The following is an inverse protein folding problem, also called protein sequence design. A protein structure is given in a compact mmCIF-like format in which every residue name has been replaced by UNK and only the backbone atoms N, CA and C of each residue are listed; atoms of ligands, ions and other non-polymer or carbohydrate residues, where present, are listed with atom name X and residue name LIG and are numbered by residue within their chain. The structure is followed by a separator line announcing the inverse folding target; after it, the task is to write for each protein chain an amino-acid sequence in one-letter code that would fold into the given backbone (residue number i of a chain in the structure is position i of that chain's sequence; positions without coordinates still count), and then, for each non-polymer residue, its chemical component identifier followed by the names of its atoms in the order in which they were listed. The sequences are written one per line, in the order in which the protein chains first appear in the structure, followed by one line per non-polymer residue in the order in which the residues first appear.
data_IF_832405000278
#
_entry.id   IF_832405000278
#
_cell.length_a   1.000
_cell.length_b   1.000
_cell.length_c   1.000
_cell.angle_alpha   90.00
_cell.angle_beta   90.00
_cell.angle_gamma   90.00
#
_symmetry.space_group_name_H-M   'P 1'
#
loop_
_entity.id
_entity.type
_entity.pdbx_description
1 polymer ?
#
# COMPACT_ATOMS: atom_id res chain seq x y z
N UNK A 1 -11.04 4.76 15.31
CA UNK A 1 -10.40 4.25 14.53
C UNK A 1 -9.22 5.61 15.64
N UNK A 2 -7.90 5.42 14.96
CA UNK A 2 -6.92 6.58 15.71
C UNK A 2 -6.88 7.44 14.37
N UNK A 3 -7.16 8.73 13.98
CA UNK A 3 -6.62 9.87 13.58
C UNK A 3 -5.83 10.50 13.95
N UNK A 4 -4.57 11.09 12.59
CA UNK A 4 -3.82 12.03 13.12
C UNK A 4 -4.31 13.71 13.54
N UNK A 5 -4.07 14.37 14.59
CA UNK A 5 -4.33 15.58 14.84
C UNK A 5 -3.50 16.80 14.76
N UNK A 6 -1.82 16.32 14.28
CA UNK A 6 -1.09 17.09 14.16
C UNK A 6 0.17 16.10 14.90
N UNK A 7 1.27 17.17 15.14
CA UNK A 7 2.69 16.59 16.10
C UNK A 7 2.79 17.07 16.76
N UNK A 8 3.72 17.08 17.72
CA UNK A 8 4.43 17.72 18.63
C UNK A 8 5.63 17.68 18.02
N UNK A 9 6.75 19.28 18.20
CA UNK A 9 7.72 19.27 17.61
C UNK A 9 8.69 19.87 18.59
N UNK A 10 10.05 19.56 18.43
CA UNK A 10 11.66 19.93 19.12
C UNK A 10 12.53 20.40 18.37
N UNK A 11 12.69 22.01 18.81
CA UNK A 11 13.82 22.34 17.33
C UNK A 11 13.29 22.70 16.32
N UNK A 12 12.10 22.38 15.91
CA UNK A 12 11.23 23.09 14.69
C UNK A 12 11.31 21.68 14.14
N UNK A 13 11.50 20.39 14.90
CA UNK A 13 11.62 18.88 14.08
C UNK A 13 10.43 18.41 14.55
N UNK A 14 9.37 17.42 14.40
CA UNK A 14 8.73 16.94 14.42
C UNK A 14 9.27 15.34 15.00
N UNK A 15 9.02 15.78 16.53
CA UNK A 15 9.57 14.46 17.31
C UNK A 15 8.34 13.19 17.89
N UNK A 16 7.32 13.45 17.71
CA UNK A 16 5.54 12.57 17.80
C UNK A 16 4.63 13.17 17.18
N UNK A 17 3.42 12.20 16.94
CA UNK A 17 2.48 12.36 15.93
C UNK A 17 1.59 12.31 16.84
N UNK A 18 0.81 13.27 17.21
CA UNK A 18 -0.54 13.47 18.24
C UNK A 18 -2.08 12.32 17.62
N UNK A 19 -3.04 11.81 18.04
CA UNK A 19 -3.96 11.26 17.94
C UNK A 19 -4.39 10.86 18.61
N UNK A 20 -6.00 11.37 17.68
CA UNK A 20 -7.25 11.42 18.46
C UNK A 20 -8.17 10.01 18.17
N UNK A 21 -9.11 9.53 19.19
CA UNK A 21 -10.20 8.04 18.84
C UNK A 21 -11.09 9.53 17.79
N UNK A 22 -11.76 8.65 16.43
CA UNK A 22 -12.40 9.05 15.98
C UNK A 22 -13.85 8.37 15.53
N UNK A 23 -14.80 8.33 14.98
CA UNK A 23 -15.57 8.00 14.03
C UNK A 23 -15.23 8.44 12.59
N UNK A 24 -15.22 7.49 11.65
CA UNK A 24 -15.12 7.77 10.65
C UNK A 24 -16.21 7.61 9.80
N UNK A 25 -17.13 8.84 8.98
CA UNK A 25 -18.23 8.07 7.96
C UNK A 25 -18.13 8.32 6.81
N UNK A 26 -18.54 6.89 6.10
CA UNK A 26 -17.91 6.52 4.36
C UNK A 26 -19.63 6.60 3.72
N UNK A 27 -19.50 7.26 2.85
CA UNK A 27 -20.55 6.66 2.00
C UNK A 27 -20.21 6.90 0.19
N UNK A 28 -20.24 5.97 -0.32
CA UNK A 28 -19.88 5.81 -1.89
C UNK A 28 -18.48 5.91 -1.65
N UNK A 29 -17.87 4.96 -0.98
CA UNK A 29 -16.37 5.48 -1.09
C UNK A 29 -15.66 6.55 -0.49
N UNK A 30 -16.85 7.55 -0.18
CA UNK A 30 -15.90 9.01 -0.08
C UNK A 30 -16.18 9.03 2.00
N UNK A 31 -15.41 9.75 2.43
CA UNK A 31 -15.64 10.24 4.14
C UNK A 31 -15.88 11.30 3.78
N UNK A 32 -17.33 11.58 4.72
CA UNK A 32 -18.63 12.17 4.57
C UNK A 32 -18.31 13.11 5.87
N UNK A 33 -17.94 12.41 6.55
CA UNK A 33 -17.88 13.35 8.09
C UNK A 33 -17.03 12.74 8.97
N UNK A 34 -16.46 13.32 10.16
CA UNK A 34 -14.99 13.57 11.05
C UNK A 34 -16.25 13.57 12.53
N UNK A 35 -16.12 12.29 13.22
CA UNK A 35 -17.36 12.76 14.37
C UNK A 35 -16.27 12.02 15.55
N UNK A 36 -17.08 12.43 16.85
CA UNK A 36 -16.23 11.77 17.81
C UNK A 36 -16.10 10.71 17.87
N UNK A 37 -15.76 10.25 18.88
CA UNK A 37 -15.17 8.49 18.88
C UNK A 37 -16.20 7.77 19.84
N UNK A 38 -17.21 6.78 18.89
CA UNK A 38 -18.20 6.02 19.07
C UNK A 38 -19.49 6.83 18.88
N UNK A 39 -19.46 8.18 18.38
CA UNK A 39 -21.07 8.58 17.92
C UNK A 39 -21.47 8.15 17.00
N UNK A 40 -22.36 7.90 17.04
CA UNK A 40 -23.18 6.88 15.43
C UNK A 40 -24.24 7.91 15.24
N UNK A 41 -25.01 9.06 14.64
CA UNK A 41 -26.29 9.57 14.92
C UNK A 41 -27.39 8.87 14.25
N UNK A 42 -26.56 7.90 13.33
CA UNK A 42 -27.53 6.75 13.10
C UNK A 42 -27.32 5.14 13.08
N UNK A 43 -27.43 4.88 14.53
CA UNK A 43 -27.07 3.82 14.98
C UNK A 43 -28.02 2.04 14.12
N UNK A 44 -28.59 2.49 13.26
CA UNK A 44 -28.70 1.43 12.23
C UNK A 44 -28.02 0.64 10.96
N UNK A 45 -27.12 1.93 10.97
CA UNK A 45 -26.24 2.10 9.79
C UNK A 45 -24.43 0.38 10.28
N UNK A 46 -24.56 -0.21 9.17
CA UNK A 46 -23.35 -1.16 9.27
C UNK A 46 -22.28 -0.21 10.20
N UNK A 47 -21.24 -0.20 11.30
CA UNK A 47 -20.24 0.37 12.08
C UNK A 47 -19.38 -0.82 12.18
N UNK A 48 -17.79 -0.68 11.87
CA UNK A 48 -16.82 -1.48 11.93
C UNK A 48 -15.81 -0.86 13.63
N UNK A 49 -15.85 -1.81 14.37
CA UNK A 49 -14.48 -1.43 15.65
C UNK A 49 -13.45 -1.54 14.57
N UNK A 50 -12.44 -0.49 14.27
CA UNK A 50 -10.69 -0.39 14.24
C UNK A 50 -9.96 -0.94 15.06
N UNK A 51 -10.27 -1.43 16.08
CA UNK A 51 -9.27 -2.08 17.45
C UNK A 51 -8.26 -1.56 17.80
N UNK A 52 -9.25 0.63 17.39
CA UNK A 52 -7.92 1.56 17.80
C UNK A 52 -6.64 1.99 16.92
N UNK A 53 -6.61 1.27 15.48
CA UNK A 53 -5.67 0.86 14.53
C UNK A 53 -5.54 2.24 14.54
N UNK A 54 -4.59 3.00 13.92
CA UNK A 54 -4.35 4.15 13.27
C UNK A 54 -4.52 3.96 11.67
N UNK A 55 -5.74 5.20 11.04
CA UNK A 55 -6.08 5.35 9.99
C UNK A 55 -5.04 5.91 9.25
N UNK A 56 -4.48 5.32 7.77
CA UNK A 56 -3.18 5.65 7.42
C UNK A 56 -4.26 6.00 5.72
N UNK A 57 -3.98 7.17 4.59
CA UNK A 57 -4.42 7.26 3.73
C UNK A 57 -3.80 5.80 2.61
N UNK A 58 -4.38 5.89 1.57
CA UNK A 58 -3.71 4.54 0.91
C UNK A 58 -2.13 4.91 0.58
N UNK A 59 -1.19 4.27 0.03
CA UNK A 59 -0.18 4.23 0.06
C UNK A 59 -0.12 4.22 -1.96
N UNK A 60 1.05 5.05 -2.36
CA UNK A 60 1.08 5.19 -3.91
C UNK A 60 2.40 4.79 -3.89
N UNK A 61 2.45 3.68 -4.76
CA UNK A 61 3.92 3.55 -5.43
C UNK A 61 4.33 4.10 -6.32
N UNK A 62 5.13 5.13 -7.00
CA UNK A 62 5.18 6.02 -8.14
C UNK A 62 6.11 5.29 -8.90
N UNK A 63 6.74 4.33 -8.79
CA UNK A 63 7.76 3.42 -9.98
C UNK A 63 8.00 1.80 -9.25
N UNK A 64 7.00 1.59 -9.69
CA UNK A 64 7.17 -0.17 -9.89
C UNK A 64 6.85 -0.85 -11.60
N UNK A 65 7.38 -2.07 -11.62
CA UNK A 65 7.70 -2.69 -13.06
C UNK A 65 7.13 -4.09 -12.49
N UNK A 66 5.58 -3.98 -13.05
CA UNK A 66 4.99 -5.18 -12.81
C UNK A 66 4.68 -6.21 -14.12
N UNK A 67 5.49 -5.55 -15.02
CA UNK A 67 5.97 -6.68 -16.28
C UNK A 67 7.23 -7.25 -15.94
N UNK A 68 7.75 -6.81 -14.99
CA UNK A 68 9.52 -7.38 -15.21
C UNK A 68 9.55 -8.06 -13.20
N UNK A 69 8.49 -8.05 -12.47
CA UNK A 69 9.09 -9.02 -11.38
C UNK A 69 8.24 -9.99 -11.33
N UNK A 70 8.37 -11.20 -10.43
CA UNK A 70 7.79 -12.08 -9.68
C UNK A 70 7.09 -12.31 -8.55
N UNK A 71 6.25 -11.01 -8.94
CA UNK A 71 5.66 -11.32 -7.42
C UNK A 71 4.22 -12.05 -7.41
N UNK A 72 3.62 -12.64 -6.97
CA UNK A 72 2.68 -13.52 -6.67
C UNK A 72 3.13 -15.42 -6.71
N UNK A 73 4.10 -15.17 -7.98
CA UNK A 73 4.55 -16.60 -8.61
C UNK A 73 6.13 -17.39 -7.80
N UNK A 74 6.15 -18.17 -8.03
CA UNK A 74 7.14 -19.27 -7.48
C UNK A 74 8.68 -17.78 -7.35
N UNK A 75 9.85 -18.72 -6.48
CA UNK A 75 10.84 -17.58 -6.04
C UNK A 75 11.58 -18.24 -7.52
N UNK A 76 12.01 -17.23 -7.92
CA UNK A 76 13.39 -17.84 -8.90
C UNK A 76 14.62 -17.15 -8.40
N UNK A 77 16.05 -18.20 -8.67
CA UNK A 77 17.40 -17.96 -8.13
C UNK A 77 18.25 -16.94 -9.29
N UNK A 78 18.74 -16.13 -9.20
CA UNK A 78 20.04 -15.68 -9.51
C UNK A 78 20.36 -16.76 -10.63
N UNK A 79 20.01 -16.70 -12.12
CA UNK A 79 21.06 -18.02 -12.75
C UNK A 79 21.79 -16.84 -13.50
N UNK A 80 22.60 -16.28 -12.94
CA UNK A 80 24.25 -15.66 -13.42
C UNK A 80 25.59 -16.40 -13.04
N UNK A 81 25.97 -17.24 -14.04
CA UNK A 81 26.66 -18.02 -13.63
C UNK A 81 28.41 -16.95 -14.01
N UNK A 82 28.94 -17.66 -13.73
CA UNK A 82 30.89 -16.76 -13.34
C UNK A 82 30.62 -16.60 -14.82
N UNK A 83 30.97 -15.44 -15.59
CA UNK A 83 31.27 -14.98 -17.03
C UNK A 83 29.91 -14.58 -17.63
N UNK A 84 29.39 -14.13 -17.14
CA UNK A 84 27.71 -14.05 -17.63
C UNK A 84 28.02 -12.39 -17.71
N UNK A 85 27.53 -11.80 -19.38
CA UNK A 85 27.84 -10.51 -19.50
C UNK A 85 26.68 -9.72 -20.23
N UNK A 86 26.72 -8.48 -19.64
CA UNK A 86 25.21 -7.63 -20.41
C UNK A 86 24.53 -8.09 -20.99
N UNK A 87 25.02 -8.53 -22.76
CA UNK A 87 24.58 -8.79 -23.55
C UNK A 87 23.56 -10.43 -23.17
N UNK A 88 24.34 -11.47 -22.22
CA UNK A 88 23.55 -12.79 -21.91
C UNK A 88 22.55 -11.90 -21.25
N UNK A 89 22.76 -11.54 -20.22
CA UNK A 89 21.52 -10.62 -19.36
C UNK A 89 20.30 -9.90 -20.35
N UNK A 90 20.64 -9.39 -21.73
CA UNK A 90 19.53 -8.61 -22.26
C UNK A 90 18.58 -9.86 -23.08
N UNK A 91 19.33 -11.27 -23.57
CA UNK A 91 18.99 -12.23 -24.30
C UNK A 91 17.70 -12.39 -23.22
N UNK A 92 18.04 -13.11 -22.10
CA UNK A 92 17.56 -13.59 -20.65
C UNK A 92 16.44 -12.74 -20.56
N UNK A 93 16.19 -11.36 -20.52
CA UNK A 93 15.23 -10.87 -20.30
C UNK A 93 14.47 -10.58 -21.80
N UNK A 94 14.97 -10.45 -22.89
CA UNK A 94 13.66 -10.65 -24.29
C UNK A 94 13.03 -12.15 -23.83
N UNK A 95 13.84 -13.36 -23.48
CA UNK A 95 13.27 -14.46 -23.69
C UNK A 95 11.87 -14.29 -22.43
N UNK A 96 12.33 -13.59 -21.35
CA UNK A 96 11.51 -13.30 -20.00
C UNK A 96 10.07 -12.87 -20.12
N UNK A 97 10.20 -11.45 -20.66
CA UNK A 97 9.47 -10.48 -20.54
C UNK A 97 7.92 -11.14 -21.40
N UNK A 98 8.44 -11.91 -22.64
CA UNK A 98 6.88 -12.50 -23.15
C UNK A 98 6.31 -13.11 -21.98
N UNK A 99 6.68 -14.38 -21.42
CA UNK A 99 6.17 -15.13 -20.26
C UNK A 99 6.18 -14.35 -19.35
N UNK A 100 6.52 -13.22 -18.86
CA UNK A 100 5.81 -12.47 -17.53
C UNK A 100 4.62 -11.71 -17.86
N UNK A 101 4.48 -11.34 -19.40
CA UNK A 101 3.28 -10.41 -19.76
C UNK A 101 2.26 -10.80 -18.98
N UNK A 102 2.07 -11.58 -19.89
CA UNK A 102 0.05 -12.26 -18.91
C UNK A 102 -0.32 -11.93 -18.13
N UNK A 103 0.93 -12.28 -17.13
CA UNK A 103 0.83 -11.75 -14.86
C UNK A 103 0.51 -10.48 -15.17
N UNK A 104 0.45 -9.36 -15.76
CA UNK A 104 0.83 -7.55 -15.14
C UNK A 104 -0.45 -7.48 -14.85
N UNK A 105 -1.26 -8.07 -15.50
CA UNK A 105 -2.87 -7.51 -14.82
C UNK A 105 -3.09 -7.91 -13.33
N UNK A 106 -2.69 -9.26 -13.04
CA UNK A 106 -2.92 -10.21 -11.72
C UNK A 106 -2.44 -9.65 -11.09
N UNK A 107 -0.81 -9.79 -11.08
CA UNK A 107 0.16 -8.73 -10.17
C UNK A 107 -0.51 -7.51 -9.53
N UNK A 108 -1.41 -6.42 -10.45
CA UNK A 108 -1.76 -5.23 -10.06
C UNK A 108 -2.93 -5.33 -8.68
N UNK A 109 -3.64 -6.45 -8.90
CA UNK A 109 -4.77 -6.60 -8.32
C UNK A 109 -4.78 -7.29 -6.84
N UNK A 110 -3.91 -7.96 -6.87
CA UNK A 110 -3.06 -8.88 -5.30
C UNK A 110 -2.93 -7.58 -4.59
#
# INVERSE_FOLDING_TARGET
MLLETGFDYENGVAVQTRTARQTVEIQDGKIVALRENKLHPDATLPHYDAGGKLMLPTTRDMHIHLDKTFYGGPWRSLNRPAGTTIQDMIKLEQKMLPELQPYTQERAEN
#
